data_IF_201718519076
#
_entry.id   IF_201718519076
#
_cell.length_a   1.000
_cell.length_b   1.000
_cell.length_c   1.000
_cell.angle_alpha   90.00
_cell.angle_beta   90.00
_cell.angle_gamma   90.00
#
_symmetry.space_group_name_H-M   'P 1'
#
loop_
_entity.id
_entity.type
_entity.pdbx_description
1 polymer ?
#
# COMPACT_ATOMS: atom_id res chain seq x y z
N UNK A 1 2.95 12.22 14.91
CA UNK A 1 3.74 11.70 14.31
C UNK A 1 2.64 10.64 14.39
N UNK A 2 1.69 9.96 13.41
CA UNK A 2 0.64 9.33 13.69
C UNK A 2 1.79 7.96 12.96
N UNK A 3 1.55 6.82 13.25
CA UNK A 3 2.39 5.39 13.11
C UNK A 3 0.96 4.82 11.88
N UNK A 4 2.08 5.09 10.29
CA UNK A 4 1.12 4.53 9.90
C UNK A 4 1.38 2.71 8.94
N UNK A 5 0.80 2.04 8.86
CA UNK A 5 1.03 0.27 8.70
C UNK A 5 -0.15 -0.14 7.76
N UNK A 6 0.34 -0.97 6.95
CA UNK A 6 -0.18 -1.46 5.75
C UNK A 6 0.14 -2.93 5.66
N UNK A 7 -0.96 -3.24 5.13
CA UNK A 7 -0.95 -4.38 4.51
C UNK A 7 -1.32 -5.44 3.09
N UNK A 8 -1.02 -6.46 2.51
CA UNK A 8 -1.57 -6.41 1.43
C UNK A 8 -2.52 -7.58 1.66
N UNK A 9 -3.69 -7.64 1.78
CA UNK A 9 -4.75 -8.73 1.57
C UNK A 9 -5.09 -9.39 0.17
N UNK A 10 -5.25 -10.23 0.17
CA UNK A 10 -5.51 -11.26 -0.90
C UNK A 10 -7.24 -11.37 -1.38
N UNK A 11 -7.92 -11.05 -0.35
CA UNK A 11 -9.33 -11.08 0.05
C UNK A 11 -9.84 -9.95 0.59
N UNK A 12 -10.87 -9.04 0.16
CA UNK A 12 -11.67 -7.99 0.92
C UNK A 12 -12.41 -8.74 2.12
N UNK A 13 -12.32 -10.02 2.13
CA UNK A 13 -13.26 -10.55 3.56
C UNK A 13 -12.18 -10.98 4.46
N UNK A 14 -10.83 -10.84 4.18
CA UNK A 14 -9.85 -11.10 5.05
C UNK A 14 -9.56 -10.22 6.62
N UNK A 15 -9.79 -11.37 7.82
CA UNK A 15 -9.90 -10.67 8.85
C UNK A 15 -8.71 -9.95 9.51
N UNK A 16 -9.00 -8.35 9.77
CA UNK A 16 -8.11 -7.58 10.37
C UNK A 16 -7.22 -8.18 11.63
N UNK A 17 -8.23 -8.83 12.32
CA UNK A 17 -7.68 -9.33 13.66
C UNK A 17 -6.80 -10.65 13.37
N UNK A 18 -6.53 -11.20 12.61
CA UNK A 18 -5.37 -12.49 11.70
C UNK A 18 -4.19 -11.60 11.55
N UNK A 19 -4.46 -10.70 11.27
CA UNK A 19 -3.21 -9.33 11.08
C UNK A 19 -2.43 -8.86 11.69
N UNK A 20 -1.14 -9.90 12.30
CA UNK A 20 -0.33 -9.62 13.46
C UNK A 20 0.54 -8.18 13.03
N UNK A 21 0.87 -7.30 13.73
CA UNK A 21 1.77 -6.40 13.46
C UNK A 21 2.91 -6.74 12.95
N UNK A 22 3.60 -7.70 13.17
CA UNK A 22 4.71 -8.51 12.32
C UNK A 22 4.51 -8.60 10.54
N UNK A 23 3.00 -8.74 10.60
CA UNK A 23 2.72 -8.64 9.02
C UNK A 23 2.56 -7.71 8.05
N UNK A 24 2.21 -6.04 9.24
CA UNK A 24 2.51 -4.98 8.65
C UNK A 24 3.22 -4.30 7.91
N UNK A 25 3.61 -4.10 6.91
CA UNK A 25 4.51 -3.33 6.88
C UNK A 25 3.97 -1.83 7.11
N UNK A 26 5.40 -0.87 7.78
CA UNK A 26 5.45 0.18 8.10
C UNK A 26 6.01 1.29 7.23
N UNK A 27 5.15 2.43 6.56
CA UNK A 27 5.38 3.70 6.12
C UNK A 27 6.57 4.29 7.08
N UNK A 28 7.67 4.61 6.55
CA UNK A 28 8.23 5.43 7.06
C UNK A 28 8.19 7.04 7.18
N UNK A 29 6.96 7.05 7.06
CA UNK A 29 6.38 8.54 6.48
C UNK A 29 6.53 9.67 7.62
N UNK A 30 6.98 10.99 7.48
CA UNK A 30 6.64 11.50 8.83
C UNK A 30 5.46 12.94 8.25
N UNK A 31 4.53 12.69 7.56
CA UNK A 31 3.38 13.01 6.75
C UNK A 31 2.39 13.07 8.06
N UNK A 32 1.58 14.20 8.69
CA UNK A 32 0.52 13.85 9.95
C UNK A 32 -0.57 13.68 9.32
N UNK A 33 -0.43 12.41 8.60
CA UNK A 33 -1.84 12.42 8.29
C UNK A 33 -3.09 11.44 9.27
N UNK A 34 -3.83 12.35 8.85
CA UNK A 34 -5.09 12.56 10.06
C UNK A 34 -5.93 11.28 9.28
N UNK A 35 -6.64 9.98 9.91
CA UNK A 35 -7.66 9.44 9.43
C UNK A 35 -8.94 10.22 8.86
N UNK A 36 -9.36 11.32 8.57
CA UNK A 36 -10.71 11.83 8.24
C UNK A 36 -10.11 12.84 6.94
N UNK A 37 -9.22 13.41 6.41
CA UNK A 37 -8.54 14.24 5.21
C UNK A 37 -7.82 13.56 4.31
N UNK A 38 -7.11 13.03 4.55
CA UNK A 38 -6.03 12.71 3.76
C UNK A 38 -6.01 11.04 3.54
N UNK A 39 -6.65 10.46 3.85
CA UNK A 39 -6.74 8.62 3.63
C UNK A 39 -6.22 8.42 2.00
N UNK A 40 -7.00 8.97 1.39
CA UNK A 40 -6.84 8.45 0.20
C UNK A 40 -5.22 8.45 -0.40
N UNK A 41 -4.92 9.68 -0.18
CA UNK A 41 -3.46 9.46 -0.63
C UNK A 41 -2.04 9.17 0.64
N UNK A 42 -2.93 9.01 1.59
CA UNK A 42 -2.32 8.46 2.67
C UNK A 42 -1.97 6.20 2.01
N UNK A 43 -3.06 6.27 1.22
CA UNK A 43 -3.14 4.60 0.64
C UNK A 43 -2.34 4.99 -0.47
N UNK A 44 -2.20 5.72 -1.38
CA UNK A 44 -1.34 6.19 -2.73
C UNK A 44 0.31 6.12 -2.34
N UNK A 45 0.66 6.74 -1.02
CA UNK A 45 2.04 6.91 -0.52
C UNK A 45 2.34 5.23 0.20
N UNK A 46 1.09 4.82 0.44
CA UNK A 46 1.64 3.52 0.56
C UNK A 46 2.04 2.07 -0.45
N UNK A 47 1.23 2.47 -1.35
CA UNK A 47 1.11 1.59 -2.77
C UNK A 47 2.42 2.13 -3.44
N UNK A 48 2.87 3.28 -3.20
CA UNK A 48 4.15 4.06 -4.09
C UNK A 48 5.22 3.18 -3.27
N UNK A 49 5.25 3.44 -1.68
CA UNK A 49 6.11 2.74 -0.73
C UNK A 49 6.17 0.73 -1.09
N UNK A 50 5.42 0.53 -1.50
CA UNK A 50 5.22 -1.05 -1.57
C UNK A 50 5.89 -1.55 -2.59
N UNK A 51 5.44 -0.98 -3.85
CA UNK A 51 5.91 -1.06 -4.82
C UNK A 51 7.06 -0.67 -5.13
N UNK A 52 7.83 0.31 -5.07
CA UNK A 52 8.78 0.74 -5.05
C UNK A 52 10.20 -0.08 -3.64
N UNK A 53 9.63 -0.18 -2.34
CA UNK A 53 10.50 -0.42 -1.38
C UNK A 53 10.34 -1.96 -1.04
N UNK A 54 9.12 -2.54 -1.02
CA UNK A 54 8.72 -3.93 -0.42
C UNK A 54 8.16 -4.99 -1.77
N UNK A 55 9.04 -5.05 -2.72
CA UNK A 55 9.01 -5.95 -3.93
C UNK A 55 7.49 -5.94 -4.58
N UNK A 56 7.01 -4.96 -4.59
CA UNK A 56 5.30 -4.35 -5.49
C UNK A 56 5.74 -4.78 -6.54
N UNK A 57 6.69 -4.59 -7.18
CA UNK A 57 7.23 -4.31 -8.37
C UNK A 57 6.60 -5.46 -9.43
N UNK A 58 6.51 -6.51 -8.86
CA UNK A 58 6.30 -7.90 -9.23
C UNK A 58 4.48 -8.29 -9.07
N UNK A 59 4.42 -7.22 -8.34
CA UNK A 59 2.41 -7.80 -8.31
C UNK A 59 1.46 -7.48 -9.44
N UNK A 60 0.51 -7.98 -9.44
CA UNK A 60 -0.57 -7.55 -10.41
C UNK A 60 -1.30 -6.61 -9.95
N UNK A 61 -1.63 -5.66 -9.82
CA UNK A 61 -2.55 -4.44 -9.45
C UNK A 61 -3.62 -5.08 -10.26
N UNK A 62 -5.08 -4.30 -9.07
CA UNK A 62 -5.08 -3.70 -8.57
C UNK A 62 -4.83 -4.97 -6.71
N UNK A 63 -4.36 -4.30 -6.01
CA UNK A 63 -4.00 -5.02 -4.97
C UNK A 63 -5.09 -4.45 -3.43
N UNK A 64 -5.47 -5.08 -3.16
CA UNK A 64 -6.25 -4.67 -1.47
C UNK A 64 -5.16 -4.21 -0.30
N UNK A 65 -5.17 -3.02 -0.20
CA UNK A 65 -4.52 -2.71 1.29
C UNK A 65 -5.42 -2.58 2.63
N UNK A 66 -5.24 -3.11 3.15
CA UNK A 66 -5.66 -2.61 4.56
C UNK A 66 -5.03 -1.71 5.03
N UNK A 67 -5.00 -0.62 5.72
CA UNK A 67 -4.79 0.34 6.71
C UNK A 67 -4.90 0.08 8.08
N UNK A 68 -3.85 0.82 8.82
CA UNK A 68 -4.04 0.59 9.84
C UNK A 68 -3.33 1.92 10.55
N UNK A 69 -3.72 2.87 11.61
CA UNK A 69 -3.27 4.26 11.79
C UNK A 69 -3.25 4.62 13.35
N UNK A 70 -1.94 4.30 14.15
CA UNK A 70 -2.01 4.80 15.60
C UNK A 70 -2.66 3.05 15.77
N UNK A 71 -2.33 2.20 15.46
CA UNK A 71 -3.17 0.48 15.31
C UNK A 71 -4.82 0.70 15.33
N UNK A 72 -5.05 1.87 15.29
CA UNK A 72 -6.80 1.77 14.80
C UNK A 72 -7.18 1.76 13.63
N UNK A 73 -7.47 0.69 13.08
CA UNK A 73 -7.89 -0.34 11.58
C UNK A 73 -8.76 0.73 11.07
N UNK A 74 -8.51 1.20 9.55
CA UNK A 74 -9.41 1.79 9.14
C UNK A 74 -10.50 1.61 8.10
N UNK A 75 -9.91 0.35 7.43
CA UNK A 75 -10.80 -0.40 6.27
C UNK A 75 -9.30 -1.16 5.58
N UNK A 76 -10.28 -1.55 4.41
CA UNK A 76 -9.21 -2.46 3.25
C UNK A 76 -9.96 -1.42 2.12
N UNK A 77 -8.67 -0.77 0.97
CA UNK A 77 -8.77 -0.15 0.23
C UNK A 77 -8.54 -0.83 -0.99
N UNK A 78 -8.75 -0.70 -2.66
CA UNK A 78 -8.60 -1.30 -3.61
C UNK A 78 -7.66 -0.11 -4.61
N UNK A 79 -6.33 -0.36 -4.85
CA UNK A 79 -5.54 0.26 -5.31
C UNK A 79 -4.88 -0.17 -6.55
N UNK A 80 -5.65 0.49 -7.73
CA UNK A 80 -5.30 0.68 -8.93
C UNK A 80 -3.49 0.98 -9.73
N UNK A 81 -3.12 0.39 -10.42
CA UNK A 81 -1.84 1.08 -10.87
C UNK A 81 -2.16 1.40 -12.13
N UNK A 82 -2.27 2.74 -12.20
CA UNK A 82 -2.63 3.70 -13.59
C UNK A 82 -1.91 3.66 -14.42
N UNK A 83 -0.07 3.71 -14.26
CA UNK A 83 0.97 3.55 -15.27
C UNK A 83 1.55 2.42 -15.21
N UNK A 84 1.56 1.21 -16.47
CA UNK A 84 2.69 0.32 -16.19
C UNK A 84 3.90 0.52 -17.52
N UNK A 85 4.95 0.18 -17.39
CA UNK A 85 6.35 1.08 -17.48
C UNK A 85 6.31 0.09 -19.57
N UNK A 86 6.10 0.73 -19.99
CA UNK A 86 6.39 0.83 -21.36
C UNK A 86 7.67 0.37 -21.49
N UNK A 87 7.89 -0.71 -22.42
CA UNK A 87 9.32 -1.03 -22.42
C UNK A 87 9.81 -0.93 -24.42
N UNK A 88 10.38 -0.70 -24.43
CA UNK A 88 10.66 -0.44 -25.84
C UNK A 88 12.40 -0.40 -26.12
N UNK A 89 12.59 -2.08 -27.18
CA UNK A 89 13.52 -2.49 -27.83
C UNK A 89 14.14 -2.05 -28.59
N UNK A 90 15.04 -1.58 -29.54
CA UNK A 90 15.88 -1.42 -30.40
C UNK A 90 16.93 -2.22 -30.79
N UNK A 91 17.59 -3.25 -32.07
CA UNK A 91 17.92 -4.05 -32.79
C UNK A 91 19.18 -2.85 -32.70
N UNK A 92 20.78 -3.41 -31.98
CA UNK A 92 21.60 -2.47 -32.54
C UNK A 92 22.66 -3.32 -33.47
N UNK A 93 23.18 -2.74 -34.56
CA UNK A 93 23.87 -3.37 -35.50
C UNK A 93 25.17 -2.31 -35.42
#
# INVERSE_FOLDING_TARGET
>A
MAMIQFYIADSKDEDPSEITNNLRYELPDDHNFSADDDIEFCIEECAEYYHHDCDGWENRFPLLFMLWIDDEYLGVFEVEREFEPVFSAKKVE
#
